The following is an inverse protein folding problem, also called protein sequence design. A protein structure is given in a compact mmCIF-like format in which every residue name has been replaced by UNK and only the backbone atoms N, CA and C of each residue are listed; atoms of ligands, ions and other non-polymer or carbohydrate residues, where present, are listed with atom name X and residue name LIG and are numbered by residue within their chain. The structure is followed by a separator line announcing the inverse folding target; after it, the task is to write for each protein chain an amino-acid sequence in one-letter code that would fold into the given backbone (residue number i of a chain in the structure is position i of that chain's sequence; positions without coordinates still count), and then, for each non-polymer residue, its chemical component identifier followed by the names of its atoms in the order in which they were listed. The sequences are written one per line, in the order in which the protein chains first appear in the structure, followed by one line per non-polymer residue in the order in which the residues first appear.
data_IF_654328747886
#
_entry.id   IF_654328747886
#
_cell.length_a   1.000
_cell.length_b   1.000
_cell.length_c   1.000
_cell.angle_alpha   90.00
_cell.angle_beta   90.00
_cell.angle_gamma   90.00
#
_symmetry.space_group_name_H-M   'P 1'
#
loop_
_entity.id
_entity.type
_entity.pdbx_description
1 polymer ?
#
# COMPACT_ATOMS: atom_id res chain seq x y z
N UNK A 1 -11.19 -31.66 -41.05
CA UNK A 1 -10.58 -32.21 -39.61
C UNK A 1 -10.66 -31.02 -39.17
N UNK A 2 -11.42 -32.06 -37.73
CA UNK A 2 -12.13 -30.76 -36.41
C UNK A 2 -10.82 -31.29 -35.20
N UNK A 3 -10.60 -30.06 -34.81
CA UNK A 3 -9.43 -29.76 -33.61
C UNK A 3 -10.85 -29.53 -32.43
N UNK A 4 -10.94 -29.85 -31.49
CA UNK A 4 -11.48 -29.68 -30.54
C UNK A 4 -11.13 -28.61 -29.69
N UNK A 5 -11.73 -27.59 -29.43
CA UNK A 5 -11.66 -26.41 -28.89
C UNK A 5 -11.84 -26.17 -27.33
N UNK A 6 -11.97 -27.11 -26.84
CA UNK A 6 -12.76 -27.14 -25.59
C UNK A 6 -11.48 -27.46 -24.21
N UNK A 7 -10.17 -27.18 -24.00
CA UNK A 7 -9.52 -27.06 -23.29
C UNK A 7 -8.64 -25.75 -22.41
N UNK A 8 -8.94 -24.70 -23.33
CA UNK A 8 -8.32 -22.97 -22.96
C UNK A 8 -8.73 -22.31 -22.16
N UNK A 9 -10.30 -22.23 -22.16
CA UNK A 9 -11.21 -21.44 -21.45
C UNK A 9 -11.05 -21.61 -19.61
N UNK A 10 -10.62 -22.89 -19.23
CA UNK A 10 -10.68 -22.67 -17.78
C UNK A 10 -9.65 -21.93 -17.02
N UNK A 11 -8.77 -21.32 -17.59
CA UNK A 11 -7.53 -20.70 -17.14
C UNK A 11 -7.77 -19.39 -16.88
N UNK A 12 -8.99 -18.30 -18.05
CA UNK A 12 -9.10 -17.28 -18.02
C UNK A 12 -10.24 -16.51 -16.65
N UNK A 13 -10.47 -17.53 -16.05
CA UNK A 13 -11.38 -17.07 -14.78
C UNK A 13 -10.10 -16.51 -13.79
N UNK A 14 -9.19 -17.32 -13.69
CA UNK A 14 -8.60 -16.73 -12.36
C UNK A 14 -8.11 -15.42 -12.30
N UNK A 15 -7.63 -14.95 -13.51
CA UNK A 15 -7.07 -13.39 -13.22
C UNK A 15 -8.34 -12.27 -13.02
N UNK A 16 -9.73 -12.87 -12.64
CA UNK A 16 -10.50 -11.81 -12.33
C UNK A 16 -10.94 -11.25 -10.66
N UNK A 17 -9.71 -12.54 -10.31
CA UNK A 17 -9.84 -12.49 -8.88
C UNK A 17 -8.91 -11.64 -8.23
N UNK A 18 -7.87 -11.25 -8.66
CA UNK A 18 -6.80 -10.95 -8.32
C UNK A 18 -6.98 -8.95 -8.39
N UNK A 19 -7.83 -8.55 -9.28
CA UNK A 19 -8.50 -6.65 -9.20
C UNK A 19 -9.55 -6.85 -7.87
N UNK A 20 -9.84 -7.66 -7.29
CA UNK A 20 -10.95 -7.15 -6.10
C UNK A 20 -10.47 -6.58 -5.20
N UNK A 21 -8.79 -7.40 -5.07
CA UNK A 21 -8.62 -7.57 -3.38
C UNK A 21 -7.54 -5.93 -3.16
N UNK A 22 -7.92 -4.83 -4.52
CA UNK A 22 -7.02 -3.41 -3.82
C UNK A 22 -7.78 -2.49 -3.11
N UNK A 23 -8.77 -2.43 -2.93
CA UNK A 23 -10.00 -1.58 -2.69
C UNK A 23 -10.07 -1.80 -0.52
N UNK A 24 -9.50 -2.40 0.25
CA UNK A 24 -9.67 -3.12 1.33
C UNK A 24 -8.73 -2.53 2.21
N UNK A 25 -7.97 -1.42 2.22
CA UNK A 25 -7.31 -1.25 2.77
C UNK A 25 -6.63 0.20 3.05
N UNK A 26 -7.29 0.88 2.59
CA UNK A 26 -6.47 2.79 3.17
C UNK A 26 -7.02 3.34 3.94
N UNK A 27 -8.23 2.72 4.53
CA UNK A 27 -8.82 3.41 5.58
C UNK A 27 -7.55 3.59 7.01
N UNK A 28 -7.33 4.70 7.04
CA UNK A 28 -5.67 5.14 8.11
C UNK A 28 -7.02 5.15 9.10
N UNK A 29 -6.58 4.55 10.49
CA UNK A 29 -7.55 4.86 11.55
C UNK A 29 -6.72 6.10 12.06
N UNK A 30 -7.44 6.85 12.36
CA UNK A 30 -7.01 8.29 12.76
C UNK A 30 -7.02 8.24 14.36
N UNK A 31 -5.47 7.84 14.98
CA UNK A 31 -5.27 7.58 16.02
C UNK A 31 -5.24 9.41 16.65
N UNK A 32 -6.44 9.84 17.04
CA UNK A 32 -6.35 10.80 18.30
C UNK A 32 -4.99 10.78 19.01
N UNK A 33 -3.91 11.54 19.16
CA UNK A 33 -3.32 11.45 20.45
C UNK A 33 -4.00 12.29 21.48
N UNK A 34 -3.35 11.32 22.64
CA UNK A 34 -4.48 12.07 23.90
C UNK A 34 -3.80 13.35 24.26
N UNK A 35 -4.74 14.12 24.61
CA UNK A 35 -4.88 15.80 24.96
C UNK A 35 -4.06 15.54 26.60
N UNK A 36 -2.88 15.82 26.19
CA UNK A 36 -2.57 16.08 27.66
C UNK A 36 -2.83 17.16 28.25
N UNK A 37 -3.27 17.38 29.24
CA UNK A 37 -3.85 18.94 29.93
C UNK A 37 -2.56 19.43 31.05
N UNK A 38 -2.56 20.74 30.26
CA UNK A 38 -1.20 21.70 31.22
C UNK A 38 -1.62 20.84 32.59
N UNK A 39 -0.41 20.78 33.38
CA UNK A 39 -0.54 20.60 34.44
C UNK A 39 -0.09 22.04 35.73
N UNK A 40 -1.12 22.42 36.25
CA UNK A 40 -1.02 23.07 37.96
C UNK A 40 0.27 22.79 38.26
N UNK A 41 0.93 23.24 39.17
CA UNK A 41 2.29 22.95 39.84
C UNK A 41 1.79 22.06 41.35
N UNK A 42 1.75 20.63 40.88
CA UNK A 42 0.82 19.75 41.81
C UNK A 42 1.98 19.28 42.61
N UNK A 43 2.01 19.12 44.13
CA UNK A 43 2.27 18.31 45.06
C UNK A 43 3.23 16.97 44.69
N UNK A 44 3.88 16.41 45.05
CA UNK A 44 4.79 15.59 44.92
C UNK A 44 4.73 14.54 44.74
N UNK A 45 3.23 13.77 45.41
CA UNK A 45 2.31 12.42 45.32
C UNK A 45 1.47 12.94 43.68
N UNK A 46 0.96 14.41 43.69
CA UNK A 46 0.63 14.12 41.99
C UNK A 46 1.45 14.05 41.04
N UNK A 47 2.38 14.68 41.20
CA UNK A 47 3.83 14.50 39.80
C UNK A 47 3.93 12.96 39.96
N UNK A 48 4.06 12.04 41.25
CA UNK A 48 4.29 10.67 40.67
C UNK A 48 3.34 10.09 39.99
N UNK A 49 2.24 10.18 40.20
CA UNK A 49 1.02 9.72 39.71
C UNK A 49 1.33 10.18 38.14
N UNK A 50 1.40 11.37 37.94
CA UNK A 50 1.68 11.69 36.07
C UNK A 50 2.62 10.97 35.71
N UNK A 51 3.72 10.40 36.47
CA UNK A 51 4.87 10.13 35.77
C UNK A 51 4.62 8.46 35.36
N UNK A 52 3.82 8.22 36.49
CA UNK A 52 3.10 6.47 36.35
C UNK A 52 2.09 6.36 35.06
N UNK A 53 1.65 7.55 35.02
CA UNK A 53 0.71 7.37 33.42
C UNK A 53 1.28 7.63 32.36
N UNK A 54 2.59 8.83 32.51
CA UNK A 54 3.18 8.57 31.42
C UNK A 54 3.78 7.54 30.81
N UNK A 55 4.14 6.81 31.77
CA UNK A 55 5.31 5.65 31.57
C UNK A 55 4.08 4.61 31.03
N UNK A 56 3.14 4.83 31.49
CA UNK A 56 2.03 3.48 31.52
C UNK A 56 1.16 3.89 29.78
N UNK A 57 0.79 5.22 29.15
CA UNK A 57 0.32 5.62 28.34
C UNK A 57 1.53 5.19 27.28
N UNK A 58 2.98 5.56 27.47
CA UNK A 58 4.50 5.31 26.34
C UNK A 58 4.57 3.73 26.04
N UNK A 59 4.01 3.09 27.49
CA UNK A 59 4.34 1.14 27.06
C UNK A 59 3.13 0.85 26.53
N UNK A 60 1.95 1.04 26.46
CA UNK A 60 1.11 0.95 25.44
C UNK A 60 1.00 1.37 24.32
N UNK A 61 1.25 2.75 24.05
CA UNK A 61 1.80 3.47 22.51
C UNK A 61 3.09 2.31 21.62
N UNK A 62 4.14 2.20 22.32
CA UNK A 62 5.19 1.17 21.87
C UNK A 62 4.56 -0.15 21.70
N UNK A 63 3.40 -0.85 22.44
CA UNK A 63 3.02 -2.08 21.75
C UNK A 63 2.01 -2.31 20.62
N UNK A 64 1.37 -1.32 20.73
CA UNK A 64 0.94 -0.86 19.81
C UNK A 64 1.28 -0.89 18.33
N UNK A 65 2.17 0.19 18.58
CA UNK A 65 3.38 0.37 17.24
C UNK A 65 4.43 -1.38 16.73
N UNK A 66 4.78 -1.74 17.66
CA UNK A 66 5.25 -2.80 17.27
C UNK A 66 4.65 -3.66 16.87
N UNK A 67 3.26 -3.72 17.23
CA UNK A 67 2.04 -5.16 16.39
C UNK A 67 1.85 -4.67 15.72
N UNK A 68 1.93 -3.03 15.26
CA UNK A 68 1.55 -2.55 14.10
C UNK A 68 2.92 -2.93 13.13
N UNK A 69 3.80 -2.41 13.04
CA UNK A 69 5.19 -3.11 12.43
C UNK A 69 5.26 -4.81 12.24
N UNK A 70 5.15 -5.14 12.98
CA UNK A 70 4.80 -6.78 12.85
C UNK A 70 3.72 -7.23 11.61
N UNK A 71 2.57 -6.23 11.50
CA UNK A 71 1.58 -6.42 10.91
C UNK A 71 2.13 -6.30 9.59
N UNK A 72 2.72 -5.02 9.57
CA UNK A 72 3.32 -4.51 8.39
C UNK A 72 4.50 -5.12 7.32
N UNK A 73 5.55 -5.98 8.12
CA UNK A 73 6.08 -7.01 8.24
C UNK A 73 5.77 -7.96 7.02
N UNK A 74 4.48 -8.59 7.93
CA UNK A 74 3.96 -9.94 7.20
C UNK A 74 2.96 -9.86 6.39
N UNK A 75 2.72 -8.50 6.08
CA UNK A 75 1.94 -7.76 4.64
C UNK A 75 2.87 -7.65 3.58
N UNK A 76 4.24 -7.27 4.06
CA UNK A 76 5.56 -7.11 2.26
C UNK A 76 5.83 -8.51 2.39
N UNK A 77 6.08 -9.67 2.90
CA UNK A 77 6.79 -10.81 3.07
C UNK A 77 5.45 -11.97 2.45
N UNK A 78 3.97 -11.74 2.05
CA UNK A 78 3.46 -11.74 2.10
C UNK A 78 2.91 -12.37 0.30
N UNK A 79 3.22 -11.05 -0.03
CA UNK A 79 2.72 -10.85 -1.45
C UNK A 79 3.75 -9.93 -2.75
N UNK A 80 3.93 -9.84 -3.37
CA UNK A 80 4.98 -9.43 -4.24
C UNK A 80 4.59 -7.96 -4.20
N UNK A 81 5.62 -6.72 -3.49
CA UNK A 81 5.55 -5.73 -3.10
C UNK A 81 6.59 -4.79 -3.77
N UNK A 82 6.52 -3.63 -4.35
CA UNK A 82 7.53 -2.79 -5.39
C UNK A 82 8.36 -1.96 -4.28
N UNK A 83 8.83 -2.78 -3.07
CA UNK A 83 9.97 -2.79 -1.78
C UNK A 83 11.23 -3.89 -2.40
N UNK A 84 11.27 -3.33 -4.01
CA UNK A 84 12.68 -4.36 -4.24
C UNK A 84 13.75 -3.80 -3.41
N UNK A 85 14.48 -2.78 -3.37
CA UNK A 85 15.69 -2.70 -2.22
C UNK A 85 15.50 -3.64 -0.76
N UNK A 86 14.45 -3.76 -0.31
CA UNK A 86 14.23 -3.84 0.99
C UNK A 86 13.84 -2.53 1.81
N UNK A 87 14.36 -1.33 1.28
CA UNK A 87 14.31 0.10 2.02
C UNK A 87 13.08 0.05 3.34
N UNK A 88 11.80 -0.14 3.03
CA UNK A 88 10.67 -0.37 4.13
C UNK A 88 10.79 -1.32 4.93
N UNK A 89 11.26 -2.74 4.22
CA UNK A 89 11.58 -3.72 5.35
C UNK A 89 12.56 -3.54 6.22
N UNK A 90 13.58 -2.87 5.90
CA UNK A 90 14.37 -2.42 7.54
C UNK A 90 14.26 -1.31 7.96
N UNK A 91 13.41 -0.56 7.08
CA UNK A 91 13.02 0.86 8.46
C UNK A 91 12.01 -0.24 9.09
N UNK A 92 11.10 -0.97 9.31
CA UNK A 92 10.12 -2.00 9.96
C UNK A 92 11.20 -2.89 10.49
N UNK A 93 12.09 -3.45 10.26
CA UNK A 93 12.93 -4.34 11.02
C UNK A 93 13.79 -3.24 12.29
N UNK A 94 13.99 -2.11 11.59
CA UNK A 94 14.59 -0.95 12.43
C UNK A 94 14.30 -0.46 13.52
N UNK A 95 13.01 -0.05 13.79
CA UNK A 95 12.26 0.58 14.20
C UNK A 95 11.23 -0.63 15.53
N UNK A 96 11.40 -1.59 15.41
CA UNK A 96 10.71 -2.20 16.58
C UNK A 96 11.82 -2.36 17.60
N UNK A 97 13.07 -2.46 17.68
CA UNK A 97 13.85 -2.82 18.60
C UNK A 97 14.50 -1.10 18.94
N UNK A 98 14.62 0.08 18.12
CA UNK A 98 14.82 1.11 19.00
C UNK A 98 13.27 1.82 19.57
N UNK A 99 11.72 1.23 19.08
CA UNK A 99 10.86 1.67 20.05
C UNK A 99 10.76 0.94 20.93
N UNK A 100 11.58 -0.12 21.05
CA UNK A 100 11.44 -1.36 22.84
C UNK A 100 12.51 -0.46 23.54
N UNK A 101 13.98 0.13 23.10
CA UNK A 101 15.19 0.47 23.02
C UNK A 101 14.69 2.39 24.04
N UNK A 102 13.39 3.18 23.61
CA UNK A 102 12.95 4.03 24.02
C UNK A 102 11.93 3.47 25.37
N UNK A 103 10.82 2.41 25.32
CA UNK A 103 10.35 1.89 26.32
C UNK A 103 11.04 1.27 27.66
N UNK A 104 12.43 1.17 27.40
CA UNK A 104 13.33 0.96 28.59
C UNK A 104 13.71 2.18 29.40
N UNK A 105 13.91 3.54 28.29
CA UNK A 105 14.52 4.22 28.78
C UNK A 105 13.06 5.19 29.96
N UNK A 106 12.09 5.35 29.06
CA UNK A 106 10.97 6.12 29.63
C UNK A 106 10.26 4.53 30.40
N UNK A 107 10.78 3.64 31.09
CA UNK A 107 10.46 2.78 32.18
C UNK A 107 11.71 3.11 33.15
N UNK A 108 12.95 3.89 32.98
CA UNK A 108 13.96 3.93 33.98
C UNK A 108 14.09 5.22 34.82
N UNK A 109 13.05 6.13 33.49
CA UNK A 109 12.63 7.32 34.14
C UNK A 109 12.43 7.96 35.70
N UNK A 110 13.01 8.76 36.08
CA UNK A 110 12.63 9.18 37.33
C UNK A 110 12.11 10.69 37.51
N UNK A 111 11.97 11.61 36.36
CA UNK A 111 11.59 12.64 36.51
C UNK A 111 10.25 13.12 35.23
N UNK A 112 9.83 13.75 36.01
CA UNK A 112 8.11 13.58 34.96
C UNK A 112 8.85 14.48 33.09
N UNK A 113 10.00 15.14 33.63
CA UNK A 113 10.75 16.08 32.36
C UNK A 113 10.77 14.85 31.23
N UNK A 114 11.98 14.22 31.45
CA UNK A 114 12.34 13.36 30.75
C UNK A 114 11.28 12.34 30.32
N UNK A 115 10.62 11.83 31.50
CA UNK A 115 9.27 10.92 30.64
C UNK A 115 8.60 11.52 29.51
N UNK A 116 8.35 12.45 29.90
CA UNK A 116 7.65 13.43 28.50
C UNK A 116 8.24 13.43 27.60
N UNK A 117 9.54 13.80 27.43
CA UNK A 117 10.90 13.97 26.47
C UNK A 117 10.95 12.63 25.57
N UNK A 118 10.90 11.24 26.34
CA UNK A 118 10.83 9.96 25.98
C UNK A 118 9.67 9.62 25.54
N UNK A 119 8.69 9.91 25.86
CA UNK A 119 7.30 9.90 25.15
C UNK A 119 6.50 10.33 24.28
N UNK A 120 7.12 11.69 23.97
CA UNK A 120 7.19 12.82 22.80
C UNK A 120 7.65 11.59 21.46
N UNK A 121 9.40 11.51 22.03
CA UNK A 121 10.26 10.80 21.23
C UNK A 121 9.52 9.32 19.96
N UNK A 122 8.42 9.03 20.86
CA UNK A 122 7.91 7.66 20.43
C UNK A 122 6.80 8.19 18.95
N UNK A 123 6.41 9.42 19.27
CA UNK A 123 5.58 9.82 17.93
C UNK A 123 6.58 10.79 16.92
N UNK A 124 7.29 11.35 17.40
CA UNK A 124 8.06 12.31 16.63
C UNK A 124 8.94 11.48 15.72
N UNK A 125 9.82 10.79 16.18
CA UNK A 125 11.11 10.00 15.44
C UNK A 125 10.39 8.22 14.96
N UNK A 126 8.93 8.10 15.60
CA UNK A 126 8.75 6.75 14.98
C UNK A 126 7.33 7.18 14.26
N UNK A 127 7.58 7.67 13.36
CA UNK A 127 6.24 7.61 12.49
C UNK A 127 5.48 6.57 12.25
N UNK A 128 5.51 5.70 12.44
CA UNK A 128 4.55 4.52 12.27
C UNK A 128 3.58 4.28 11.47
N UNK A 129 2.51 4.94 11.93
CA UNK A 129 1.17 5.44 11.24
C UNK A 129 1.18 6.37 10.42
N UNK A 130 1.83 7.16 10.01
CA UNK A 130 2.07 8.60 9.40
C UNK A 130 2.82 8.45 8.06
N UNK A 131 3.93 7.81 8.28
CA UNK A 131 5.00 7.28 7.67
C UNK A 131 5.11 5.31 6.56
N UNK A 132 5.57 4.87 7.98
CA UNK A 132 5.77 3.53 7.84
C UNK A 132 4.59 2.86 7.36
N UNK A 133 3.66 2.72 7.92
CA UNK A 133 2.26 2.13 7.16
C UNK A 133 1.66 2.71 5.53
N UNK A 134 1.98 3.95 5.36
CA UNK A 134 1.14 4.29 4.30
C UNK A 134 2.28 4.00 3.29
N UNK A 135 3.76 3.63 3.09
CA UNK A 135 4.68 3.14 2.61
C UNK A 135 4.70 1.65 2.36
N UNK A 136 4.15 1.06 3.31
CA UNK A 136 4.52 -0.82 3.20
C UNK A 136 2.94 -1.06 2.87
N UNK A 137 1.60 -0.32 2.82
CA UNK A 137 0.54 -0.21 2.31
C UNK A 137 0.68 -0.16 0.51
N UNK A 138 1.26 0.65 0.36
CA UNK A 138 1.50 1.41 -0.94
C UNK A 138 2.40 0.27 -1.75
N UNK A 139 3.84 0.05 -1.47
CA UNK A 139 4.76 -0.66 -1.38
C UNK A 139 3.77 -2.49 -1.87
N UNK A 140 3.30 -2.66 -1.13
CA UNK A 140 1.89 -3.92 -1.18
C UNK A 140 1.21 -3.51 -2.19
N UNK A 141 0.48 -2.83 -2.50
CA UNK A 141 -0.62 -2.28 -3.59
C UNK A 141 -0.01 -2.18 -4.97
N UNK A 142 1.97 -1.77 -5.36
CA UNK A 142 2.21 -1.87 -6.20
C UNK A 142 2.69 -3.13 -6.71
N UNK A 143 2.93 -4.09 -5.82
CA UNK A 143 3.39 -5.21 -6.46
C UNK A 143 2.49 -6.20 -6.84
N UNK A 144 1.41 -6.09 -6.25
CA UNK A 144 -0.37 -6.02 -7.00
C UNK A 144 -1.06 -5.58 -8.19
N UNK A 145 -0.14 -4.34 -8.66
CA UNK A 145 -0.78 -3.52 -9.78
C UNK A 145 0.68 -4.71 -10.61
N UNK A 146 1.81 -4.93 -10.40
CA UNK A 146 2.60 -5.17 -11.59
C UNK A 146 2.68 -6.94 -11.55
N UNK A 147 1.51 -7.74 -10.60
CA UNK A 147 1.43 -8.93 -11.21
C UNK A 147 0.14 -9.03 -12.08
N UNK A 148 -0.67 -7.91 -11.44
CA UNK A 148 -2.06 -7.87 -12.91
C UNK A 148 -1.37 -7.78 -14.03
N UNK A 149 -0.58 -6.55 -14.16
CA UNK A 149 -0.64 -5.59 -15.45
C UNK A 149 0.41 -6.67 -16.14
N UNK A 150 1.55 -7.69 -15.94
CA UNK A 150 2.12 -8.58 -15.87
C UNK A 150 1.15 -10.08 -16.69
N UNK A 151 0.14 -10.33 -16.15
CA UNK A 151 -0.99 -11.25 -16.58
C UNK A 151 -1.23 -10.53 -17.95
N UNK A 152 -2.34 -9.07 -17.23
CA UNK A 152 -2.88 -8.53 -18.93
C UNK A 152 -2.47 -8.65 -19.79
N UNK A 153 -1.18 -8.35 -19.54
CA UNK A 153 -0.12 -8.08 -20.87
C UNK A 153 0.18 -9.42 -21.60
N UNK A 154 0.38 -10.70 -20.73
CA UNK A 154 0.45 -12.02 -21.21
C UNK A 154 -0.80 -12.34 -21.80
N UNK A 155 -2.13 -12.04 -21.63
CA UNK A 155 -3.36 -12.34 -21.90
C UNK A 155 -3.64 -11.61 -23.14
N UNK A 156 -3.51 -10.10 -23.13
CA UNK A 156 -3.55 -9.25 -23.93
C UNK A 156 -2.29 -10.07 -25.50
N UNK A 157 -1.27 -10.38 -25.61
CA UNK A 157 -0.51 -11.53 -26.55
C UNK A 157 -0.93 -12.08 -27.34
N UNK A 158 -1.70 -13.00 -25.93
CA UNK A 158 -2.77 -14.42 -26.65
C UNK A 158 -3.81 -13.72 -26.98
N UNK A 159 -4.57 -12.98 -26.75
CA UNK A 159 -6.22 -12.44 -27.46
C UNK A 159 -5.57 -11.66 -28.99
N UNK A 160 -4.39 -11.03 -28.95
CA UNK A 160 -3.67 -10.25 -30.31
C UNK A 160 -3.55 -11.89 -31.23
N UNK A 161 -2.93 -12.59 -30.83
CA UNK A 161 -2.57 -13.97 -31.89
C UNK A 161 -4.15 -14.52 -32.51
N UNK A 162 -4.94 -14.64 -31.92
CA UNK A 162 -6.09 -15.28 -31.80
C UNK A 162 -7.11 -14.21 -33.27
N UNK A 163 -6.92 -12.61 -32.29
CA UNK A 163 -7.58 -11.84 -33.01
C UNK A 163 -7.23 -11.87 -34.72
N UNK A 164 -5.99 -11.53 -34.79
CA UNK A 164 -5.07 -11.89 -36.33
C UNK A 164 -5.25 -13.15 -36.83
N UNK A 165 -5.32 -14.08 -36.02
CA UNK A 165 -6.00 -15.41 -37.17
C UNK A 165 -7.23 -15.22 -37.82
N UNK A 166 -8.32 -14.92 -36.64
CA UNK A 166 -9.57 -14.67 -37.18
C UNK A 166 -9.88 -14.13 -38.07
N UNK A 167 -9.20 -12.54 -38.00
CA UNK A 167 -9.21 -11.69 -39.48
C UNK A 167 -8.59 -12.25 -40.28
N UNK A 168 -6.88 -13.16 -40.51
CA UNK A 168 -7.04 -13.61 -41.41
C UNK A 168 -7.95 -14.82 -42.29
N UNK A 169 -8.85 -15.53 -41.76
CA UNK A 169 -9.85 -15.90 -42.11
C UNK A 169 -11.31 -15.81 -42.23
N UNK A 170 -11.27 -13.71 -42.53
CA UNK A 170 -12.52 -13.39 -43.16
C UNK A 170 -13.17 -12.85 -42.03
N UNK A 171 -12.61 -12.60 -40.70
CA UNK A 171 -13.90 -12.58 -39.71
C UNK A 171 -13.45 -11.14 -39.48
N UNK A 172 -14.81 -10.34 -39.58
CA UNK A 172 -14.73 -8.76 -39.02
C UNK A 172 -14.09 -8.47 -37.50
N UNK A 173 -12.76 -8.09 -37.32
CA UNK A 173 -12.14 -7.78 -36.01
C UNK A 173 -12.02 -6.36 -35.55
N UNK A 174 -13.03 -5.76 -35.72
CA UNK A 174 -12.34 -4.28 -36.23
C UNK A 174 -12.77 -3.76 -34.45
N UNK A 175 -13.41 -4.00 -33.99
CA UNK A 175 -13.75 -3.94 -32.60
C UNK A 175 -13.00 -4.32 -31.61
N UNK A 176 -12.37 -5.95 -31.86
CA UNK A 176 -11.61 -6.52 -30.95
C UNK A 176 -9.72 -5.83 -31.23
N UNK A 177 -9.59 -5.30 -32.73
CA UNK A 177 -8.31 -5.00 -32.31
C UNK A 177 -8.16 -3.32 -31.76
N UNK A 178 -9.73 -2.62 -31.80
CA UNK A 178 -9.66 -1.70 -30.83
C UNK A 178 -9.49 -1.36 -29.68
N UNK A 179 -10.25 -2.95 -29.21
CA UNK A 179 -10.05 -3.00 -27.80
C UNK A 179 -9.09 -3.54 -27.33
N UNK A 180 -8.03 -4.07 -28.02
CA UNK A 180 -7.00 -4.73 -27.74
C UNK A 180 -5.84 -3.30 -27.56
N UNK A 181 -5.95 -2.38 -28.54
CA UNK A 181 -5.43 -1.22 -28.36
C UNK A 181 -5.59 -0.28 -26.94
N UNK A 182 -6.90 -0.49 -26.55
CA UNK A 182 -7.40 0.80 -25.38
C UNK A 182 -6.81 -0.62 -24.38
N UNK A 183 -7.00 -1.72 -24.00
CA UNK A 183 -6.28 -2.59 -23.42
C UNK A 183 -4.81 -2.58 -22.57
N UNK A 184 -4.03 -2.34 -23.83
CA UNK A 184 -2.72 -2.03 -24.03
C UNK A 184 -2.75 -0.99 -23.10
N UNK A 185 -3.17 0.19 -23.52
CA UNK A 185 -3.27 1.61 -23.38
C UNK A 185 -3.62 1.74 -21.65
N UNK A 186 -4.78 0.71 -21.09
CA UNK A 186 -4.55 0.81 -20.19
C UNK A 186 -3.90 0.66 -19.05
N UNK A 187 -3.11 -0.77 -19.57
CA UNK A 187 -2.17 -1.82 -18.90
C UNK A 187 -0.80 -0.68 -18.74
N UNK A 188 -0.45 -0.06 -19.35
CA UNK A 188 0.57 1.15 -19.28
C UNK A 188 0.30 2.20 -18.85
N UNK A 189 -0.72 2.89 -18.66
CA UNK A 189 -1.28 3.71 -17.24
C UNK A 189 -1.06 3.11 -16.18
N UNK A 190 -1.68 1.88 -15.75
CA UNK A 190 -2.03 1.35 -14.57
C UNK A 190 -0.46 0.99 -13.91
N UNK A 191 0.44 0.98 -15.22
CA UNK A 191 1.94 0.34 -14.54
C UNK A 191 2.34 1.85 -14.13
N UNK A 192 2.31 2.82 -15.08
CA UNK A 192 3.00 3.92 -14.62
C UNK A 192 2.63 4.81 -13.10
N UNK A 193 1.33 4.68 -13.06
CA UNK A 193 0.61 4.92 -11.49
C UNK A 193 0.66 4.74 -10.59
N UNK A 194 0.92 3.05 -10.56
CA UNK A 194 1.36 2.31 -10.22
C UNK A 194 3.10 2.52 -8.95
N UNK A 195 3.88 2.56 -9.99
CA UNK A 195 5.35 3.29 -10.09
C UNK A 195 5.18 4.65 -9.53
N UNK A 196 4.70 5.57 -9.76
CA UNK A 196 4.34 7.12 -9.37
C UNK A 196 3.62 6.97 -7.96
N UNK A 197 2.92 6.09 -7.72
CA UNK A 197 2.37 6.38 -6.36
C UNK A 197 3.59 5.62 -5.15
N UNK A 198 4.11 4.70 -5.71
CA UNK A 198 5.66 3.72 -4.87
C UNK A 198 6.64 4.96 -5.00
N UNK A 199 7.18 5.39 -5.68
CA UNK A 199 8.09 6.71 -5.39
C UNK A 199 7.94 7.65 -4.61
N UNK A 200 6.37 8.24 -5.03
CA UNK A 200 5.67 9.45 -3.92
C UNK A 200 5.96 8.84 -2.24
N UNK A 201 5.71 7.65 -1.96
CA UNK A 201 5.40 7.05 -0.74
C UNK A 201 6.60 6.88 -0.07
N UNK A 202 7.84 6.01 -1.78
CA UNK A 202 9.25 6.27 -0.54
C UNK A 202 9.97 7.42 -0.42
N UNK A 203 9.44 8.42 -0.83
CA UNK A 203 9.99 9.55 -0.25
C UNK A 203 9.55 10.14 1.09
N UNK A 204 8.53 9.66 1.64
CA UNK A 204 7.82 9.96 3.15
C UNK A 204 9.10 10.03 4.06
N UNK A 205 9.33 10.73 4.81
CA UNK A 205 10.12 10.96 6.43
C UNK A 205 9.70 11.40 7.55
N UNK A 206 10.24 11.35 8.30
CA UNK A 206 9.62 11.44 9.98
C UNK A 206 9.47 13.24 9.77
N UNK A 207 8.85 13.77 10.34
CA UNK A 207 8.59 14.49 10.53
C UNK A 207 9.15 15.73 11.74
N UNK A 208 9.46 14.64 12.58
CA UNK A 208 10.13 15.81 13.79
C UNK A 208 9.18 16.65 14.35
N UNK A 209 7.97 16.50 14.18
CA UNK A 209 7.50 18.21 14.28
C UNK A 209 6.97 19.43 13.86
N UNK A 210 7.81 19.21 12.57
CA UNK A 210 8.06 20.15 11.46
C UNK A 210 6.58 20.13 10.90
N UNK A 211 5.69 20.82 10.65
CA UNK A 211 4.51 21.33 10.32
C UNK A 211 4.79 21.07 8.62
N UNK A 212 5.92 21.77 7.54
CA UNK A 212 5.94 21.57 6.66
C UNK A 212 5.87 20.43 6.27
N UNK A 213 7.23 19.61 6.91
CA UNK A 213 7.22 18.10 6.55
C UNK A 213 5.96 17.23 6.28
N UNK A 214 5.18 17.35 8.18
CA UNK A 214 3.74 16.59 7.75
C UNK A 214 3.44 17.42 6.67
N UNK A 215 3.19 18.34 5.95
CA UNK A 215 1.58 18.85 5.13
C UNK A 215 2.35 18.15 3.75
N UNK A 216 3.53 17.86 3.84
CA UNK A 216 4.21 17.23 2.47
C UNK A 216 4.11 15.89 2.50
N UNK A 217 4.50 15.31 3.54
CA UNK A 217 3.95 14.19 3.68
C UNK A 217 2.64 13.33 3.70
N UNK A 218 1.60 14.64 4.27
CA UNK A 218 0.21 14.30 3.94
C UNK A 218 -0.29 14.48 2.24
N UNK A 219 0.21 15.19 1.65
CA UNK A 219 -0.10 15.65 0.03
C UNK A 219 0.70 14.60 -0.76
N UNK A 220 1.59 13.67 -0.49
CA UNK A 220 1.77 12.98 -1.04
C UNK A 220 1.34 11.52 -0.88
N UNK A 221 1.03 11.52 0.49
CA UNK A 221 0.03 9.79 0.52
C UNK A 221 -1.48 10.28 0.03
N UNK A 222 -1.97 11.71 -0.18
CA UNK A 222 -2.78 12.07 -0.74
C UNK A 222 -3.26 11.81 -2.50
N UNK A 223 -1.98 12.15 -2.82
CA UNK A 223 -1.26 11.71 -4.07
C UNK A 223 -1.10 10.26 -4.47
N UNK A 224 -0.55 9.49 -3.81
CA UNK A 224 -0.14 8.19 -3.86
C UNK A 224 -1.60 7.52 -4.06
N UNK A 225 -2.17 7.76 -2.80
CA UNK A 225 -3.99 7.04 -3.09
C UNK A 225 -4.75 7.35 -4.16
N UNK A 226 -4.70 8.56 -4.80
CA UNK A 226 -5.23 8.70 -6.37
C UNK A 226 -4.98 8.15 -6.91
N UNK A 227 -3.41 7.61 -7.23
CA UNK A 227 -3.08 7.26 -8.39
C UNK A 227 -2.66 5.46 -8.40
N UNK A 228 -3.50 5.07 -6.89
CA UNK A 228 -3.86 3.52 -7.19
C UNK A 228 -4.97 3.19 -7.14
N UNK A 229 -6.05 4.31 -6.97
CA UNK A 229 -7.54 4.44 -7.18
C UNK A 229 -7.77 4.52 -8.99
N UNK A 230 -6.86 5.30 -9.12
CA UNK A 230 -6.81 5.28 -10.92
C UNK A 230 -6.37 4.41 -11.44
N UNK A 231 -5.08 3.83 -11.08
CA UNK A 231 -4.44 2.35 -11.60
C UNK A 231 -5.20 1.16 -11.03
N UNK A 232 -5.87 0.66 -10.56
CA UNK A 232 -7.09 0.22 -10.15
C UNK A 232 -8.58 0.33 -11.33
N UNK A 233 -8.48 1.75 -11.49
CA UNK A 233 -9.83 1.70 -12.53
C UNK A 233 -9.65 1.37 -13.93
N UNK A 234 -7.94 1.58 -14.14
CA UNK A 234 -7.62 1.28 -15.47
C UNK A 234 -7.44 -0.15 -15.80
N UNK A 235 -6.77 -1.12 -14.63
CA UNK A 235 -6.87 -2.42 -14.44
C UNK A 235 -8.36 -3.09 -14.93
N UNK A 236 -8.82 -2.56 -14.30
CA UNK A 236 -10.70 -2.62 -14.53
C UNK A 236 -11.18 -2.53 -15.58
N UNK A 237 -10.90 -1.38 -16.45
CA UNK A 237 -11.09 -1.35 -17.65
C UNK A 237 -10.50 -2.29 -18.25
N UNK A 238 -9.24 -2.59 -18.37
CA UNK A 238 -8.39 -3.28 -19.80
C UNK A 238 -8.89 -4.93 -19.41
N UNK A 239 -9.28 -5.00 -18.01
CA UNK A 239 -10.41 -6.26 -18.02
C UNK A 239 -11.62 -6.74 -18.51
N UNK A 240 -12.29 -5.32 -18.82
CA UNK A 240 -13.49 -5.18 -19.65
C UNK A 240 -13.39 -5.38 -21.30
N UNK A 241 -11.79 -4.52 -21.32
CA UNK A 241 -11.47 -4.99 -23.09
C UNK A 241 -11.21 -6.61 -23.55
N UNK A 242 -10.75 -7.21 -22.68
CA UNK A 242 -10.29 -8.46 -22.32
C UNK A 242 -11.75 -9.22 -22.77
N UNK A 243 -12.40 -9.35 -21.92
CA UNK A 243 -13.95 -9.86 -22.26
C UNK A 243 -14.88 -9.18 -23.67
N UNK A 244 -14.65 -8.16 -24.23
CA UNK A 244 -14.86 -7.43 -25.45
C UNK A 244 -14.26 -8.41 -26.12
N UNK A 245 -13.05 -8.72 -26.42
CA UNK A 245 -12.04 -9.70 -27.61
C UNK A 245 -13.08 -11.02 -27.46
N UNK A 246 -12.98 -11.19 -25.77
CA UNK A 246 -13.46 -12.58 -25.84
C UNK A 246 -14.58 -12.65 -26.70
N UNK A 247 -15.69 -11.97 -26.33
CA UNK A 247 -16.90 -11.87 -26.70
C UNK A 247 -16.96 -12.04 -28.18
N UNK A 248 -16.47 -11.31 -28.73
CA UNK A 248 -15.95 -10.80 -30.46
C UNK A 248 -15.42 -12.06 -30.93
N UNK A 249 -14.48 -13.16 -30.46
CA UNK A 249 -13.76 -14.31 -30.62
C UNK A 249 -15.01 -15.48 -30.75
N UNK A 250 -16.04 -15.35 -30.22
CA UNK A 250 -16.73 -16.44 -30.24
C UNK A 250 -17.87 -16.25 -30.83
N UNK A 251 -17.86 -15.44 -31.55
CA UNK A 251 -19.19 -14.97 -32.69
C UNK A 251 -19.09 -15.62 -33.69
N UNK A 252 -17.66 -15.49 -33.85
CA UNK A 252 -16.50 -15.85 -35.86
C UNK A 252 -16.57 -17.65 -35.18
#
# INVERSE_FOLDING_TARGET
MHLPLTSTIARGAAVFAVVAGITAGLALPASAAPVVTKPTAASGAAAATALDQIKAAGAAAISQREAQLTKLAGRLSAAPSCDADGTIAGIIAADGPALAGIGTKLAADTTLVDAKADYQSIFDDYRVYLVVTPQAYAAAACGRIDVATTTLTADQAKLDTRVKAAAAGGADMTAAEAALTDMGTKIADATTKGDRAAASLAALVPDHGDRAVIGSNAAAVDAAHADLESAHADLTAATQDARTIIAALKAV
#
